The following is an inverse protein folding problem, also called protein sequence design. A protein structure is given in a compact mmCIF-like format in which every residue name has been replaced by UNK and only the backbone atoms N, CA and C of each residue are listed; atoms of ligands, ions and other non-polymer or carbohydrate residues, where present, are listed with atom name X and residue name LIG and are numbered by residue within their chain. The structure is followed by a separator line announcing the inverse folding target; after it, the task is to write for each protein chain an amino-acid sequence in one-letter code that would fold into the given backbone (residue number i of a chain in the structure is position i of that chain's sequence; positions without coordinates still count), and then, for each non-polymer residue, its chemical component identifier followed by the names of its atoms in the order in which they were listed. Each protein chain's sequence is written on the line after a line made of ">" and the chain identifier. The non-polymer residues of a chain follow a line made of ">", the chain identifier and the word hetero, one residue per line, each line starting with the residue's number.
data_IF_822507762797
#
_entry.id   IF_822507762797
#
_cell.length_a   1.000
_cell.length_b   1.000
_cell.length_c   1.000
_cell.angle_alpha   90.00
_cell.angle_beta   90.00
_cell.angle_gamma   90.00
#
_symmetry.space_group_name_H-M   'P 1'
#
loop_
_entity.id
_entity.type
_entity.pdbx_description
1 polymer ?
#
# COMPACT_ATOMS: atom_id res chain seq x y z
N UNK A 1 26.01 14.75 -40.44
CA UNK A 1 27.21 14.66 -41.35
C UNK A 1 28.11 15.68 -42.17
N UNK A 2 28.92 15.69 -42.75
CA UNK A 2 29.39 16.39 -43.39
C UNK A 2 28.97 16.28 -44.71
N UNK A 3 28.08 17.57 -45.59
CA UNK A 3 28.37 17.54 -46.90
C UNK A 3 29.10 18.44 -47.53
N UNK A 4 30.29 18.28 -48.99
CA UNK A 4 30.72 19.31 -49.69
C UNK A 4 31.23 19.78 -48.70
N UNK A 5 31.94 19.84 -47.10
CA UNK A 5 32.43 20.66 -46.52
C UNK A 5 31.95 21.57 -45.52
N UNK A 6 30.12 21.03 -45.38
CA UNK A 6 28.94 21.61 -44.66
C UNK A 6 29.20 21.02 -43.62
N UNK A 7 29.48 21.08 -42.41
CA UNK A 7 28.12 20.07 -41.33
C UNK A 7 27.11 20.15 -41.21
N UNK A 8 26.20 19.20 -41.66
CA UNK A 8 24.83 19.31 -41.64
C UNK A 8 23.87 18.22 -41.14
N UNK A 9 22.50 18.36 -40.59
CA UNK A 9 22.04 17.79 -39.51
C UNK A 9 20.36 17.16 -40.48
N UNK A 10 19.97 18.46 -41.33
CA UNK A 10 19.24 18.42 -41.74
C UNK A 10 18.86 17.00 -42.97
N UNK A 11 18.09 16.17 -43.35
CA UNK A 11 17.34 15.37 -44.47
C UNK A 11 17.38 16.50 -45.35
N UNK A 12 17.74 15.58 -46.95
CA UNK A 12 17.82 16.54 -48.09
C UNK A 12 18.74 15.68 -48.88
N UNK A 13 18.04 16.65 -50.64
CA UNK A 13 19.27 16.49 -51.28
C UNK A 13 20.16 17.61 -51.79
N UNK A 14 21.69 17.66 -51.68
CA UNK A 14 22.45 18.60 -51.64
C UNK A 14 23.11 18.82 -52.98
N UNK A 15 22.96 19.56 -53.20
CA UNK A 15 24.42 18.95 -54.69
C UNK A 15 25.04 20.05 -54.75
N UNK A 16 26.07 20.07 -55.28
CA UNK A 16 27.45 20.96 -55.54
C UNK A 16 27.99 20.95 -57.17
N UNK A 17 28.60 22.46 -57.27
CA UNK A 17 28.62 22.15 -58.92
C UNK A 17 30.30 22.53 -58.89
N UNK A 18 31.23 21.76 -59.48
CA UNK A 18 32.69 21.20 -59.63
C UNK A 18 33.19 22.31 -61.08
N UNK A 19 33.73 23.28 -61.10
CA UNK A 19 34.37 23.12 -62.44
C UNK A 19 35.79 22.35 -62.36
N UNK A 20 35.96 22.21 -63.50
CA UNK A 20 37.34 21.42 -63.56
C UNK A 20 38.11 22.28 -64.36
N UNK A 21 39.78 22.00 -64.06
CA UNK A 21 40.77 23.17 -64.88
C UNK A 21 40.74 23.31 -66.36
N UNK A 22 39.97 22.91 -67.37
CA UNK A 22 39.63 22.91 -68.92
C UNK A 22 38.38 23.58 -68.45
N UNK A 23 37.36 24.20 -67.71
CA UNK A 23 36.44 24.74 -68.20
C UNK A 23 35.02 23.76 -68.29
N UNK A 24 35.14 22.73 -68.07
CA UNK A 24 33.82 22.05 -67.84
C UNK A 24 33.49 21.17 -66.27
N UNK A 25 32.44 21.63 -66.21
CA UNK A 25 31.64 21.58 -64.71
C UNK A 25 31.04 19.73 -64.89
N UNK A 26 31.21 20.01 -63.38
CA UNK A 26 29.94 18.20 -63.01
C UNK A 26 29.62 19.07 -61.59
N UNK A 27 27.86 18.11 -61.98
CA UNK A 27 27.46 18.53 -60.80
C UNK A 27 27.26 17.19 -59.79
N UNK A 28 27.82 16.97 -58.63
CA UNK A 28 27.22 16.43 -57.52
C UNK A 28 26.29 16.69 -56.74
N UNK A 29 25.74 15.26 -56.84
CA UNK A 29 24.61 15.55 -55.93
C UNK A 29 24.55 14.23 -54.63
N UNK A 30 23.95 14.80 -53.45
CA UNK A 30 24.19 14.00 -52.23
C UNK A 30 22.75 13.77 -51.73
N UNK A 31 22.15 12.78 -51.36
CA UNK A 31 21.00 12.36 -50.42
C UNK A 31 21.18 12.32 -49.09
N UNK A 32 21.29 12.82 -48.04
CA UNK A 32 21.19 12.73 -47.10
C UNK A 32 20.15 12.57 -46.40
N UNK A 33 20.14 11.44 -45.93
CA UNK A 33 18.74 10.88 -44.80
C UNK A 33 19.15 10.44 -43.57
N UNK A 34 17.96 11.07 -42.72
CA UNK A 34 18.24 11.23 -40.96
C UNK A 34 17.38 10.41 -40.28
N UNK A 35 17.59 9.13 -39.96
CA UNK A 35 16.53 8.87 -39.65
C UNK A 35 16.19 9.25 -37.52
N UNK A 36 15.30 9.01 -37.44
CA UNK A 36 14.95 8.90 -35.90
C UNK A 36 15.30 8.10 -34.83
N UNK A 37 15.93 9.03 -33.44
CA UNK A 37 15.61 8.32 -32.73
C UNK A 37 14.46 7.25 -32.01
N UNK A 38 14.48 6.38 -31.98
CA UNK A 38 13.27 5.54 -31.23
C UNK A 38 13.44 5.68 -29.73
N UNK A 39 12.35 6.18 -28.81
CA UNK A 39 12.11 6.08 -27.65
C UNK A 39 10.79 5.77 -27.04
N UNK A 40 10.64 4.48 -25.98
CA UNK A 40 9.30 3.82 -25.64
C UNK A 40 9.54 4.04 -24.15
N UNK A 41 8.15 4.00 -23.44
CA UNK A 41 8.09 4.32 -22.02
C UNK A 41 6.94 3.50 -21.40
N UNK A 42 7.54 2.28 -20.72
CA UNK A 42 6.40 0.97 -20.09
C UNK A 42 6.67 1.64 -19.06
N UNK A 43 5.52 1.65 -18.03
CA UNK A 43 4.86 1.72 -16.78
C UNK A 43 4.91 0.00 -16.27
N UNK A 44 5.53 0.12 -14.77
CA UNK A 44 5.25 -1.20 -14.02
C UNK A 44 4.89 -0.89 -12.72
N UNK A 45 3.84 -1.39 -12.22
CA UNK A 45 3.37 -1.38 -10.97
C UNK A 45 3.34 -2.56 -9.75
N UNK A 46 4.22 -2.60 -8.77
CA UNK A 46 3.99 -3.66 -7.72
C UNK A 46 3.39 -3.15 -6.51
N UNK A 47 3.40 -4.21 -5.47
CA UNK A 47 2.98 -3.45 -4.09
C UNK A 47 4.51 -3.89 -3.54
N UNK A 48 4.47 -3.29 -2.11
CA UNK A 48 5.87 -3.36 -1.10
C UNK A 48 6.30 -4.44 -0.79
N UNK A 49 7.08 -4.82 -1.44
CA UNK A 49 7.89 -6.33 -1.16
C UNK A 49 7.96 -6.97 -1.96
N UNK A 50 7.36 -6.49 -2.94
CA UNK A 50 7.21 -7.47 -4.28
C UNK A 50 8.59 -7.04 -5.30
N UNK A 51 9.19 -7.70 -6.37
CA UNK A 51 9.90 -7.09 -7.28
C UNK A 51 9.55 -7.04 -8.69
N UNK A 52 9.99 -6.14 -9.81
CA UNK A 52 9.94 -6.01 -11.34
C UNK A 52 11.19 -6.66 -11.91
N UNK A 53 10.77 -7.44 -12.77
CA UNK A 53 12.31 -7.34 -14.03
C UNK A 53 12.44 -6.42 -14.58
N UNK A 54 12.91 -5.74 -14.52
CA UNK A 54 14.03 -3.99 -14.90
C UNK A 54 15.16 -4.59 -15.82
N UNK A 55 15.00 -4.86 -16.78
CA UNK A 55 16.34 -5.24 -17.89
C UNK A 55 16.91 -6.46 -17.06
N UNK A 56 16.23 -7.03 -17.04
CA UNK A 56 16.71 -8.68 -16.21
C UNK A 56 17.55 -8.24 -14.64
N UNK A 57 17.22 -6.96 -14.37
CA UNK A 57 17.65 -7.29 -13.06
C UNK A 57 16.38 -6.80 -12.36
N UNK A 58 16.33 -7.61 -11.21
CA UNK A 58 14.74 -7.69 -9.66
C UNK A 58 14.87 -6.46 -9.12
N UNK A 59 13.84 -5.45 -9.44
CA UNK A 59 13.92 -3.83 -8.39
C UNK A 59 12.72 -3.92 -8.01
N UNK A 60 13.00 -3.17 -6.91
CA UNK A 60 11.44 -2.84 -5.95
C UNK A 60 11.77 -1.15 -5.61
N UNK A 61 12.83 -0.54 -5.76
CA UNK A 61 12.73 0.61 -5.74
C UNK A 61 12.07 1.33 -6.75
N UNK A 62 11.10 2.66 -6.58
CA UNK A 62 10.07 3.43 -7.71
C UNK A 62 11.43 4.20 -8.48
N UNK A 63 11.11 4.34 -9.59
CA UNK A 63 11.63 4.94 -10.30
C UNK A 63 12.06 4.99 -11.43
N UNK A 64 12.67 6.00 -12.74
CA UNK A 64 12.80 5.79 -14.01
C UNK A 64 14.15 5.14 -13.94
N UNK A 65 13.90 4.06 -15.20
CA UNK A 65 15.29 3.27 -15.96
C UNK A 65 15.19 3.19 -16.86
N UNK A 66 15.99 3.96 -17.58
CA UNK A 66 16.38 3.72 -19.14
C UNK A 66 17.86 3.23 -19.48
N UNK A 67 17.26 2.20 -20.63
CA UNK A 67 18.34 1.58 -21.28
C UNK A 67 18.57 2.11 -22.71
N UNK A 68 19.90 2.13 -22.98
CA UNK A 68 19.75 2.45 -24.69
C UNK A 68 20.51 0.96 -25.48
N UNK A 69 19.64 1.22 -26.86
CA UNK A 69 20.10 -0.15 -27.46
C UNK A 69 20.71 0.32 -28.59
N UNK A 70 22.22 0.18 -28.83
CA UNK A 70 23.02 0.48 -30.69
C UNK A 70 22.14 -0.04 -31.35
N UNK A 71 21.51 0.33 -32.31
CA UNK A 71 21.36 -0.25 -33.73
C UNK A 71 22.25 0.29 -34.82
N UNK A 72 22.40 -0.96 -35.80
CA UNK A 72 23.34 -1.47 -36.52
C UNK A 72 23.52 0.04 -37.47
N UNK A 73 22.79 0.79 -38.10
CA UNK A 73 22.60 1.69 -38.46
C UNK A 73 23.01 3.23 -37.74
N UNK A 74 23.49 3.53 -36.28
CA UNK A 74 23.70 4.22 -35.79
C UNK A 74 22.86 5.01 -34.96
N UNK A 75 21.69 4.69 -34.95
CA UNK A 75 20.55 5.33 -34.57
C UNK A 75 20.26 4.63 -33.27
N UNK A 76 20.40 4.66 -32.28
CA UNK A 76 20.27 4.31 -30.77
C UNK A 76 18.88 4.32 -30.51
N UNK A 77 17.92 3.63 -29.91
CA UNK A 77 16.98 3.57 -29.61
C UNK A 77 17.56 3.50 -28.02
N UNK A 78 16.19 4.48 -26.94
CA UNK A 78 16.39 3.96 -25.34
C UNK A 78 14.78 3.62 -25.40
N UNK A 79 14.97 2.50 -24.81
CA UNK A 79 13.62 1.82 -23.83
C UNK A 79 13.53 2.50 -22.02
N UNK A 80 12.59 3.28 -21.75
CA UNK A 80 12.40 3.87 -20.23
C UNK A 80 11.37 2.17 -19.96
N UNK A 81 11.32 2.22 -18.42
CA UNK A 81 10.56 1.76 -17.87
C UNK A 81 10.42 2.50 -16.26
N UNK A 82 8.86 3.16 -16.17
CA UNK A 82 8.74 3.64 -14.91
C UNK A 82 8.22 2.63 -13.99
N UNK A 83 9.15 2.39 -12.80
CA UNK A 83 8.40 1.41 -11.84
C UNK A 83 7.66 2.15 -10.62
N UNK A 84 6.49 1.89 -10.26
CA UNK A 84 5.77 2.51 -9.19
C UNK A 84 5.93 1.70 -7.76
N UNK A 85 5.46 1.52 -6.85
CA UNK A 85 5.45 1.10 -5.90
C UNK A 85 4.39 1.51 -4.78
N UNK A 86 3.52 0.85 -4.79
CA UNK A 86 2.24 1.40 -3.86
C UNK A 86 2.66 0.43 -2.23
N UNK A 87 2.11 1.02 -1.33
CA UNK A 87 2.42 0.23 0.02
C UNK A 87 1.36 -0.56 0.27
N UNK A 88 2.07 -1.78 0.74
CA UNK A 88 1.06 -2.57 2.06
C UNK A 88 0.65 -1.86 3.18
N UNK A 89 -0.09 -1.82 3.78
CA UNK A 89 -0.75 -1.17 4.93
C UNK A 89 -1.13 -2.73 5.88
N UNK A 90 -0.22 -2.52 6.96
CA UNK A 90 -0.66 -3.82 8.02
C UNK A 90 -1.16 -2.72 9.32
N UNK A 91 -2.41 -2.72 9.81
CA UNK A 91 -2.65 -2.69 11.01
C UNK A 91 -3.23 -3.28 12.18
N UNK A 92 -2.85 -3.32 13.33
CA UNK A 92 -3.18 -3.81 14.26
C UNK A 92 -3.63 -3.40 15.62
N UNK A 93 -4.71 -3.57 15.94
CA UNK A 93 -5.40 -2.91 17.28
C UNK A 93 -6.06 -4.11 18.36
N UNK A 94 -6.12 -3.26 19.61
CA UNK A 94 -6.48 -4.34 20.69
C UNK A 94 -8.23 -4.10 21.27
N UNK A 95 -8.98 -4.56 21.42
CA UNK A 95 -10.06 -4.40 21.76
C UNK A 95 -10.58 -5.23 22.73
N UNK A 96 -11.00 -4.78 23.97
CA UNK A 96 -11.36 -5.26 25.24
C UNK A 96 -12.66 -5.35 25.36
N UNK A 97 -13.83 -6.10 26.10
CA UNK A 97 -15.02 -5.83 26.20
C UNK A 97 -15.08 -6.51 27.38
N UNK A 98 -16.65 -6.44 28.22
CA UNK A 98 -16.86 -7.66 29.49
C UNK A 98 -17.80 -8.23 28.68
N UNK A 99 -17.89 -9.75 29.32
CA UNK A 99 -18.24 -10.92 28.81
C UNK A 99 -19.93 -10.95 28.78
N UNK A 100 -20.43 -9.98 29.13
CA UNK A 100 -21.89 -9.30 28.70
C UNK A 100 -21.88 -8.32 27.29
N UNK A 101 -21.10 -7.78 26.99
CA UNK A 101 -20.90 -7.34 25.89
C UNK A 101 -20.81 -8.21 24.34
N UNK A 102 -20.78 -7.06 22.99
CA UNK A 102 -20.25 -7.15 21.92
C UNK A 102 -19.62 -6.48 21.05
N UNK A 103 -18.60 -7.14 20.85
CA UNK A 103 -17.56 -5.75 19.33
C UNK A 103 -18.09 -6.47 18.14
N UNK A 104 -18.36 -5.19 17.48
CA UNK A 104 -18.30 -5.57 15.67
C UNK A 104 -17.25 -5.63 15.40
N UNK A 105 -16.47 -7.12 14.79
CA UNK A 105 -15.25 -7.08 14.07
C UNK A 105 -15.58 -7.31 12.52
N UNK A 106 -15.37 -5.79 11.79
CA UNK A 106 -15.75 -6.16 10.05
C UNK A 106 -16.58 -6.63 10.00
N UNK A 107 -18.11 -5.86 10.40
CA UNK A 107 -19.47 -5.90 10.23
C UNK A 107 -19.87 -7.31 10.78
N UNK A 108 -19.01 -8.59 11.37
CA UNK A 108 -19.44 -9.39 12.37
C UNK A 108 -19.76 -8.99 14.08
N UNK A 109 -20.64 -8.77 14.47
CA UNK A 109 -20.86 -8.92 16.03
C UNK A 109 -20.58 -9.92 16.73
N UNK A 110 -19.44 -10.04 17.58
CA UNK A 110 -18.74 -11.51 18.47
C UNK A 110 -18.40 -11.08 19.84
N UNK A 111 -18.73 -11.48 20.51
CA UNK A 111 -17.91 -11.68 22.34
C UNK A 111 -17.02 -13.01 22.28
N UNK A 112 -16.45 -14.04 21.38
CA UNK A 112 -15.51 -14.46 21.52
C UNK A 112 -14.08 -14.03 21.66
N UNK A 113 -13.03 -14.64 22.25
CA UNK A 113 -11.80 -13.76 22.16
C UNK A 113 -11.37 -14.35 20.95
N UNK A 114 -10.28 -13.31 20.43
CA UNK A 114 -9.44 -14.07 19.63
C UNK A 114 -8.75 -13.09 18.83
N UNK A 115 -8.49 -13.58 17.93
CA UNK A 115 -7.43 -12.67 16.65
C UNK A 115 -8.11 -12.77 15.30
N UNK A 116 -8.59 -11.78 15.43
CA UNK A 116 -9.44 -11.29 13.53
C UNK A 116 -8.69 -10.72 12.65
N UNK A 117 -8.52 -11.01 11.48
CA UNK A 117 -7.93 -10.37 10.36
C UNK A 117 -8.83 -10.62 9.15
N UNK A 118 -8.94 -9.59 8.41
CA UNK A 118 -9.81 -8.81 7.15
C UNK A 118 -8.69 -8.34 6.33
N UNK A 119 -8.68 -8.78 5.20
CA UNK A 119 -7.37 -7.94 3.85
C UNK A 119 -9.05 -6.73 3.26
N UNK A 120 -8.50 -5.97 3.42
CA UNK A 120 -9.25 -4.83 2.48
C UNK A 120 -8.26 -4.09 1.01
N UNK A 121 -8.75 -4.50 -0.23
CA UNK A 121 -8.53 -4.31 -1.53
C UNK A 121 -8.31 -2.80 -1.67
N UNK A 122 -6.91 -1.86 -2.23
CA UNK A 122 -7.00 -0.98 -2.41
C UNK A 122 -7.18 -0.75 -3.94
N UNK A 123 -7.88 0.54 -3.98
CA UNK A 123 -7.86 0.59 -5.83
C UNK A 123 -6.49 0.08 -6.52
N UNK A 124 -5.08 0.00 -6.28
CA UNK A 124 -4.09 -0.60 -6.74
C UNK A 124 -3.68 -1.91 -7.03
N UNK A 125 -4.61 -2.61 -5.74
CA UNK A 125 -4.76 -4.03 -5.77
C UNK A 125 -4.02 -4.29 -4.89
N UNK A 126 -2.85 -3.61 -4.01
CA UNK A 126 -1.95 -3.42 -2.87
C UNK A 126 -3.33 -3.28 -2.13
N UNK A 127 -2.97 -4.94 -1.09
CA UNK A 127 -4.28 -4.97 -0.06
C UNK A 127 -4.01 -4.57 1.21
N UNK A 128 -4.51 -4.07 1.82
CA UNK A 128 -4.42 -3.85 3.22
C UNK A 128 -4.57 -5.25 4.15
N UNK A 129 -3.63 -4.98 5.30
CA UNK A 129 -4.29 -6.29 6.38
C UNK A 129 -4.34 -5.46 7.18
N UNK A 130 -6.01 -5.45 8.13
CA UNK A 130 -6.22 -5.25 9.58
C UNK A 130 -6.42 -6.57 10.51
N UNK A 131 -5.77 -6.30 11.72
CA UNK A 131 -5.91 -7.34 12.59
C UNK A 131 -6.81 -6.45 13.69
N UNK A 132 -7.59 -7.77 14.67
CA UNK A 132 -7.75 -7.00 15.62
C UNK A 132 -7.60 -8.07 16.93
N UNK A 133 -6.96 -7.92 18.01
CA UNK A 133 -7.12 -8.71 18.98
C UNK A 133 -8.03 -8.18 19.90
N UNK A 134 -9.28 -9.19 20.22
CA UNK A 134 -10.68 -9.18 20.94
C UNK A 134 -10.09 -9.79 22.32
N UNK A 135 -9.95 -9.12 23.42
CA UNK A 135 -9.74 -9.93 24.61
C UNK A 135 -11.23 -9.34 25.64
N UNK A 136 -12.27 -10.50 26.14
CA UNK A 136 -13.26 -10.57 26.76
C UNK A 136 -12.85 -10.93 28.43
N UNK A 137 -13.03 -10.06 29.17
CA UNK A 137 -13.37 -10.31 30.60
C UNK A 137 -14.77 -10.32 31.22
N UNK A 138 -14.09 -11.26 32.08
CA UNK A 138 -15.17 -11.81 32.97
C UNK A 138 -15.60 -10.96 33.60
N UNK A 139 -17.41 -11.03 34.32
CA UNK A 139 -18.36 -10.34 35.11
C UNK A 139 -18.17 -10.66 36.67
N UNK A 140 -17.51 -10.29 37.45
CA UNK A 140 -16.95 -10.77 38.65
C UNK A 140 -18.34 -10.70 39.81
N UNK A 141 -19.29 -11.50 39.89
CA UNK A 141 -20.28 -11.66 40.65
C UNK A 141 -20.27 -12.36 41.65
N UNK A 142 -20.06 -11.81 43.31
CA UNK A 142 -19.89 -12.33 44.04
C UNK A 142 -21.28 -12.90 45.09
N UNK A 143 -21.60 -13.08 45.97
CA UNK A 143 -22.81 -13.78 47.21
C UNK A 143 -22.25 -13.69 48.40
N UNK A 144 -23.25 -13.33 49.14
CA UNK A 144 -23.12 -13.72 50.59
C UNK A 144 -23.88 -13.58 51.13
N UNK A 145 -24.64 -14.57 52.16
CA UNK A 145 -25.73 -15.06 53.10
C UNK A 145 -25.39 -14.34 54.10
N UNK A 146 -26.49 -13.40 54.84
CA UNK A 146 -26.70 -13.08 56.34
C UNK A 146 -27.80 -13.79 57.01
N UNK A 147 -27.53 -13.94 58.54
CA UNK A 147 -28.49 -14.72 59.40
C UNK A 147 -28.56 -13.44 60.31
N UNK A 148 -29.66 -13.07 60.89
CA UNK A 148 -30.07 -11.96 61.77
C UNK A 148 -30.78 -13.02 62.44
N UNK A 149 -30.82 -12.78 64.12
CA UNK A 149 -32.06 -12.78 65.17
C UNK A 149 -33.51 -12.34 64.96
N UNK A 150 -34.36 -13.00 65.41
CA UNK A 150 -35.50 -12.01 65.75
C UNK A 150 -35.39 -10.31 66.54
N UNK A 151 -36.08 -9.30 65.57
CA UNK A 151 -36.06 -8.62 65.91
C UNK A 151 -34.70 -7.35 65.52
N UNK A 152 -33.80 -8.22 65.32
CA UNK A 152 -32.87 -7.10 64.73
C UNK A 152 -32.56 -6.79 62.81
N UNK A 153 -31.58 -6.20 62.40
CA UNK A 153 -31.57 -5.38 61.36
C UNK A 153 -30.32 -5.60 60.67
N UNK A 154 -30.42 -5.75 59.58
CA UNK A 154 -29.19 -6.02 58.97
C UNK A 154 -28.76 -4.93 58.12
N UNK A 155 -27.52 -4.16 57.54
CA UNK A 155 -27.29 -3.39 57.12
C UNK A 155 -26.92 -3.90 55.38
N UNK A 156 -27.99 -3.72 54.65
CA UNK A 156 -27.65 -3.89 53.47
C UNK A 156 -27.58 -2.97 52.77
N UNK A 157 -26.33 -2.66 51.36
CA UNK A 157 -25.78 -1.53 51.15
C UNK A 157 -26.08 -0.04 51.55
N UNK A 158 -26.05 0.13 52.90
CA UNK A 158 -26.44 1.63 53.46
C UNK A 158 -28.06 1.37 54.23
N UNK A 159 -28.63 0.76 53.64
CA UNK A 159 -29.89 0.49 54.43
C UNK A 159 -30.31 -0.81 55.12
N UNK A 160 -30.58 -0.21 56.55
CA UNK A 160 -30.91 -1.17 57.53
C UNK A 160 -32.26 -2.13 57.23
N UNK A 161 -32.26 -3.18 57.44
CA UNK A 161 -33.56 -4.23 56.94
C UNK A 161 -33.35 -5.31 57.27
N UNK A 162 -34.82 -5.66 58.48
CA UNK A 162 -35.12 -6.60 58.74
C UNK A 162 -36.40 -7.89 58.01
N UNK A 163 -36.14 -7.67 57.13
CA UNK A 163 -37.36 -8.74 55.79
C UNK A 163 -36.30 -9.31 55.11
N UNK A 164 -36.58 -10.84 55.39
CA UNK A 164 -36.10 -11.67 54.10
C UNK A 164 -36.31 -11.47 53.21
N UNK A 165 -34.94 -11.77 52.15
CA UNK A 165 -34.94 -11.49 50.65
C UNK A 165 -33.69 -11.33 50.12
N UNK A 166 -33.40 -11.47 48.69
CA UNK A 166 -32.10 -11.72 47.81
C UNK A 166 -32.09 -9.83 47.70
N UNK A 167 -30.76 -9.39 48.08
CA UNK A 167 -30.61 -7.88 47.65
C UNK A 167 -29.57 -7.54 46.59
N UNK A 168 -29.65 -7.10 45.93
CA UNK A 168 -28.84 -6.50 44.65
C UNK A 168 -27.91 -5.64 44.61
N UNK A 169 -26.42 -5.25 44.40
CA UNK A 169 -25.50 -3.81 44.53
C UNK A 169 -24.97 -4.51 43.16
N UNK A 170 -24.72 -3.11 42.09
CA UNK A 170 -24.12 -3.62 41.30
C UNK A 170 -22.64 -2.50 41.66
N UNK A 171 -21.69 -2.65 41.97
CA UNK A 171 -19.75 -2.69 42.34
C UNK A 171 -18.83 -2.27 41.24
N UNK A 172 -18.28 -1.59 41.04
CA UNK A 172 -16.99 -1.07 40.03
C UNK A 172 -16.24 -2.39 40.03
N UNK A 173 -15.99 -3.36 39.65
CA UNK A 173 -14.91 -4.09 39.32
C UNK A 173 -13.20 -3.32 38.79
N UNK A 174 -12.23 -4.48 39.41
CA UNK A 174 -11.35 -3.53 39.39
C UNK A 174 -11.04 -3.45 37.84
N UNK A 175 -11.04 -4.57 37.17
CA UNK A 175 -11.16 -4.70 35.58
C UNK A 175 -12.39 -3.90 34.61
N UNK A 176 -13.07 -2.95 35.13
CA UNK A 176 -13.65 -2.32 34.43
C UNK A 176 -15.44 -2.85 34.04
N UNK A 177 -15.40 -4.40 34.37
CA UNK A 177 -16.59 -5.37 33.93
C UNK A 177 -17.45 -5.44 35.16
N UNK A 178 -17.94 -4.86 35.49
CA UNK A 178 -19.33 -4.73 36.68
C UNK A 178 -20.13 -5.45 36.50
N UNK A 179 -21.03 -6.43 37.63
CA UNK A 179 -21.84 -7.20 37.94
C UNK A 179 -23.24 -6.85 38.59
#
# INVERSE_FOLDING_TARGET
>A
ANVFGTPTAAAGVYAATFTAQNGCDSIHTIELIVLDTISTLETIAICQGETADIFGMPSDQPGLYAQTFTAQNGCDSTHSIQLIVFDTTAVFESLIICANETADIFGTPTNLPGLYTATFSDLNGCDSTHTIELTVLDTLATSESLTICANETADIFGTPTNVAGTYQQTFQAQNGCDS
#
